data_IF_958687404065
#
_entry.id   IF_958687404065
#
_cell.length_a   1.000
_cell.length_b   1.000
_cell.length_c   1.000
_cell.angle_alpha   90.00
_cell.angle_beta   90.00
_cell.angle_gamma   90.00
#
_symmetry.space_group_name_H-M   'P 1'
#
loop_
_entity.id
_entity.type
_entity.pdbx_description
1 polymer ?
#
# COMPACT_ATOMS: atom_id res chain seq x y z
N UNK A 1 14.15 -72.33 17.49
CA UNK A 1 15.74 -71.14 16.64
C UNK A 1 16.36 -70.72 17.58
N UNK A 2 17.35 -70.88 18.47
CA UNK A 2 17.82 -69.71 19.51
C UNK A 2 18.56 -68.49 18.41
N UNK A 3 17.70 -67.18 19.34
CA UNK A 3 18.33 -66.01 18.79
C UNK A 3 19.81 -65.56 19.09
N UNK A 4 20.53 -66.08 18.12
CA UNK A 4 21.81 -65.75 18.23
C UNK A 4 22.27 -64.68 18.57
N UNK A 5 22.54 -63.92 19.18
CA UNK A 5 22.82 -62.99 19.47
C UNK A 5 24.33 -62.47 18.35
N UNK A 6 23.66 -61.28 17.45
CA UNK A 6 24.76 -61.17 16.58
C UNK A 6 25.72 -60.27 17.11
N UNK A 7 26.95 -60.44 16.60
CA UNK A 7 28.14 -59.49 17.28
C UNK A 7 28.31 -58.54 16.42
N UNK A 8 29.06 -57.43 17.38
CA UNK A 8 28.96 -55.80 16.22
C UNK A 8 29.79 -56.07 14.88
N UNK A 9 30.86 -56.80 14.79
CA UNK A 9 30.90 -56.97 13.72
C UNK A 9 30.81 -57.61 12.45
N UNK A 10 29.63 -58.45 12.85
CA UNK A 10 28.62 -59.24 12.02
C UNK A 10 27.30 -58.51 11.68
N UNK A 11 26.99 -57.60 13.12
CA UNK A 11 26.36 -56.77 12.35
C UNK A 11 26.66 -55.52 11.13
N UNK A 12 27.47 -54.85 11.64
CA UNK A 12 28.40 -53.98 10.67
C UNK A 12 28.33 -54.79 8.91
N UNK A 13 29.19 -55.86 8.72
CA UNK A 13 29.21 -56.74 7.65
C UNK A 13 27.75 -57.03 6.76
N UNK A 14 26.76 -56.47 7.88
CA UNK A 14 25.32 -57.34 6.94
C UNK A 14 25.12 -55.72 6.71
N UNK A 15 24.60 -54.95 5.09
CA UNK A 15 24.85 -53.93 5.40
C UNK A 15 25.64 -52.38 4.81
N UNK A 16 27.21 -53.42 5.02
CA UNK A 16 28.13 -52.41 5.24
C UNK A 16 28.28 -51.17 4.40
N UNK A 17 28.26 -50.67 3.23
CA UNK A 17 27.88 -49.88 2.87
C UNK A 17 27.46 -48.40 3.79
N UNK A 18 25.52 -49.01 3.91
CA UNK A 18 25.22 -48.23 4.73
C UNK A 18 25.59 -47.84 5.58
N UNK A 19 26.19 -48.87 6.79
CA UNK A 19 26.40 -48.67 7.66
C UNK A 19 27.77 -47.81 7.97
N UNK A 20 28.55 -47.85 7.05
CA UNK A 20 29.82 -47.07 6.88
C UNK A 20 29.34 -45.93 7.10
N UNK A 21 28.25 -45.60 6.35
CA UNK A 21 27.49 -44.03 5.71
C UNK A 21 27.21 -43.40 7.22
N UNK A 22 26.35 -44.47 7.55
CA UNK A 22 26.07 -44.39 8.81
C UNK A 22 27.06 -44.10 10.51
N UNK A 23 28.20 -44.71 10.41
CA UNK A 23 29.01 -44.23 11.31
C UNK A 23 30.18 -43.62 10.73
N UNK A 24 29.79 -42.84 9.36
CA UNK A 24 31.14 -41.80 9.34
C UNK A 24 30.00 -40.34 9.97
N UNK A 25 28.56 -40.76 9.43
CA UNK A 25 27.66 -39.44 9.79
C UNK A 25 27.86 -39.31 11.37
N UNK A 26 27.69 -40.47 12.54
CA UNK A 26 27.78 -40.14 14.06
C UNK A 26 29.12 -40.19 14.25
N UNK A 27 29.93 -40.20 13.49
CA UNK A 27 31.51 -39.46 13.61
C UNK A 27 31.46 -38.08 13.60
N UNK A 28 31.28 -37.87 12.36
CA UNK A 28 31.69 -36.49 12.04
C UNK A 28 30.65 -35.24 12.72
N UNK A 29 29.01 -36.06 13.68
CA UNK A 29 28.68 -35.57 14.72
C UNK A 29 29.04 -35.26 15.83
N UNK A 30 30.10 -36.16 15.84
CA UNK A 30 30.60 -36.43 17.38
C UNK A 30 29.61 -36.88 18.65
N UNK A 31 28.62 -37.46 18.06
CA UNK A 31 27.70 -38.66 18.96
C UNK A 31 27.99 -40.28 18.83
N UNK A 32 28.46 -40.41 20.42
CA UNK A 32 28.81 -41.76 20.47
C UNK A 32 30.26 -41.94 20.84
N UNK A 33 30.94 -41.07 20.44
CA UNK A 33 32.54 -40.84 20.74
C UNK A 33 32.86 -39.90 21.71
N UNK A 34 32.74 -40.18 23.02
CA UNK A 34 33.91 -39.42 24.19
C UNK A 34 34.94 -39.15 23.74
N UNK A 35 34.91 -37.67 24.66
CA UNK A 35 36.42 -37.07 23.59
C UNK A 35 37.90 -37.85 23.98
N UNK A 36 38.00 -39.29 24.95
CA UNK A 36 38.91 -40.06 24.41
C UNK A 36 39.31 -41.14 23.83
N UNK A 37 38.23 -41.64 23.02
CA UNK A 37 38.21 -42.35 22.01
C UNK A 37 38.41 -42.18 21.02
N UNK A 38 38.29 -40.94 20.61
CA UNK A 38 37.85 -40.60 19.13
C UNK A 38 39.73 -40.62 19.14
N UNK A 39 40.76 -40.98 18.66
CA UNK A 39 41.95 -40.57 18.08
C UNK A 39 41.94 -39.40 17.17
N UNK A 40 40.55 -38.55 17.24
CA UNK A 40 40.53 -37.61 15.96
C UNK A 40 40.63 -36.09 16.44
N UNK A 41 41.12 -36.02 17.35
CA UNK A 41 41.88 -34.54 17.41
C UNK A 41 43.28 -34.71 17.72
N UNK A 42 43.74 -34.07 16.85
CA UNK A 42 45.25 -33.46 16.95
C UNK A 42 46.30 -34.23 18.09
N UNK A 43 47.67 -34.41 17.04
CA UNK A 43 49.31 -34.05 17.68
C UNK A 43 49.39 -35.73 18.36
N UNK A 44 50.70 -36.08 18.15
CA UNK A 44 51.57 -36.23 18.55
C UNK A 44 52.28 -35.97 20.62
N UNK A 45 51.93 -37.02 20.94
CA UNK A 45 52.32 -36.98 22.57
C UNK A 45 52.67 -38.30 22.56
N UNK A 46 53.59 -39.46 22.80
CA UNK A 46 53.79 -40.30 23.52
C UNK A 46 53.20 -39.76 24.91
N UNK A 47 52.37 -40.23 26.00
CA UNK A 47 52.30 -40.66 27.02
C UNK A 47 51.48 -42.15 26.84
N UNK A 48 52.69 -42.93 27.63
CA UNK A 48 52.03 -44.52 28.53
C UNK A 48 51.39 -43.87 29.92
N UNK A 49 49.70 -44.37 29.53
CA UNK A 49 49.24 -44.01 30.92
C UNK A 49 48.10 -45.58 30.62
N UNK A 50 48.16 -46.67 31.38
CA UNK A 50 47.51 -48.07 31.47
C UNK A 50 46.38 -47.47 31.97
N UNK A 51 45.23 -46.91 31.66
CA UNK A 51 44.08 -47.11 31.59
C UNK A 51 43.09 -48.28 31.13
N UNK A 52 43.08 -49.24 32.06
CA UNK A 52 41.66 -50.34 32.35
C UNK A 52 40.69 -49.84 31.61
N UNK A 53 40.53 -50.15 29.87
CA UNK A 53 39.31 -50.12 29.42
C UNK A 53 39.06 -51.26 29.64
N UNK A 54 37.88 -51.28 30.44
CA UNK A 54 36.67 -52.39 30.57
C UNK A 54 36.11 -53.30 29.57
N UNK A 55 36.64 -54.04 29.35
CA UNK A 55 36.28 -54.81 27.60
C UNK A 55 34.59 -54.89 27.73
N UNK A 56 35.08 -53.93 26.15
CA UNK A 56 33.89 -53.42 25.82
C UNK A 56 33.25 -54.85 25.26
N UNK A 57 31.98 -55.71 25.14
CA UNK A 57 31.26 -56.27 24.99
C UNK A 57 30.66 -56.23 23.34
N UNK A 58 30.93 -55.18 22.48
CA UNK A 58 31.10 -54.70 21.39
C UNK A 58 32.05 -54.09 21.01
N UNK A 59 32.34 -54.73 19.87
CA UNK A 59 33.78 -54.29 19.35
C UNK A 59 33.48 -54.20 17.48
N UNK A 60 33.84 -52.87 16.98
CA UNK A 60 33.35 -53.09 15.61
C UNK A 60 35.12 -52.67 15.16
N UNK A 61 35.48 -53.48 13.92
CA UNK A 61 36.82 -52.90 13.34
C UNK A 61 36.42 -52.48 11.37
N UNK A 62 37.17 -51.41 11.26
CA UNK A 62 36.63 -50.69 9.75
C UNK A 62 37.88 -50.53 8.68
N UNK A 63 38.04 -51.72 8.01
CA UNK A 63 39.59 -50.90 7.15
C UNK A 63 39.36 -49.79 6.23
N UNK A 64 40.16 -49.16 6.00
CA UNK A 64 39.69 -48.17 5.05
C UNK A 64 38.56 -47.30 5.38
N UNK A 65 38.68 -46.41 6.80
CA UNK A 65 37.62 -46.04 7.14
C UNK A 65 38.07 -43.90 7.49
N UNK A 66 37.40 -43.66 6.60
CA UNK A 66 37.70 -42.25 6.99
C UNK A 66 39.45 -41.53 6.90
N UNK A 67 40.43 -42.48 6.03
CA UNK A 67 41.55 -42.14 5.68
C UNK A 67 42.43 -43.06 6.72
N UNK A 68 42.08 -43.29 7.75
CA UNK A 68 43.04 -44.76 8.57
C UNK A 68 42.73 -45.28 7.94
N UNK A 69 43.96 -46.75 7.86
CA UNK A 69 43.83 -47.99 7.34
C UNK A 69 43.39 -49.33 8.15
N UNK A 70 42.65 -48.89 9.58
CA UNK A 70 42.01 -49.23 10.55
C UNK A 70 41.23 -48.67 11.63
N UNK A 71 39.89 -48.58 11.79
CA UNK A 71 39.22 -47.47 12.68
C UNK A 71 38.67 -49.11 13.64
N UNK A 72 38.99 -48.66 14.91
CA UNK A 72 38.20 -49.63 15.96
C UNK A 72 37.06 -48.93 16.74
N UNK A 73 36.29 -49.33 17.04
CA UNK A 73 35.08 -48.80 17.87
C UNK A 73 34.78 -49.81 18.94
N UNK A 74 34.81 -49.40 20.10
CA UNK A 74 33.86 -50.19 21.65
C UNK A 74 32.87 -50.04 22.14
N UNK A 75 31.43 -50.63 22.10
CA UNK A 75 30.58 -49.83 23.14
C UNK A 75 30.33 -50.93 24.04
N UNK A 76 29.35 -50.50 24.94
CA UNK A 76 29.21 -50.79 25.83
C UNK A 76 27.57 -52.00 25.09
N UNK A 77 26.92 -52.24 25.61
CA UNK A 77 25.49 -52.97 25.42
C UNK A 77 24.63 -52.08 25.08
N UNK A 78 24.72 -50.83 26.07
CA UNK A 78 23.44 -50.15 25.92
C UNK A 78 23.87 -48.91 24.79
N UNK A 79 25.36 -48.89 24.28
CA UNK A 79 25.51 -47.78 23.42
C UNK A 79 25.20 -48.46 21.83
N UNK A 80 25.65 -49.92 21.86
CA UNK A 80 25.37 -50.67 20.61
C UNK A 80 23.75 -50.88 20.26
N UNK A 81 23.06 -51.17 21.44
CA UNK A 81 21.45 -51.28 21.00
C UNK A 81 20.96 -49.65 20.28
N UNK A 82 21.39 -48.59 21.44
CA UNK A 82 21.15 -47.28 21.35
C UNK A 82 21.66 -46.96 19.32
N UNK A 83 22.47 -47.86 19.15
CA UNK A 83 23.39 -47.72 17.90
C UNK A 83 22.00 -48.18 17.21
N UNK A 84 21.67 -49.03 17.24
CA UNK A 84 21.18 -49.89 16.20
C UNK A 84 19.70 -49.33 15.66
N UNK A 85 19.12 -48.86 16.89
CA UNK A 85 17.99 -48.36 16.82
C UNK A 85 18.41 -46.82 15.73
N UNK A 86 19.55 -46.06 15.94
CA UNK A 86 19.77 -44.91 15.55
C UNK A 86 19.78 -45.23 13.71
N UNK A 87 20.77 -46.24 13.42
CA UNK A 87 20.49 -46.99 11.95
C UNK A 87 19.36 -47.43 11.58
N UNK A 88 17.98 -48.04 12.64
CA UNK A 88 17.28 -48.14 11.72
C UNK A 88 16.64 -46.35 11.41
N UNK A 89 16.16 -45.96 12.34
CA UNK A 89 16.01 -44.14 11.72
C UNK A 89 16.74 -43.85 10.40
N UNK A 90 18.44 -43.90 10.65
CA UNK A 90 18.48 -43.40 9.43
C UNK A 90 18.50 -44.14 8.30
N UNK A 91 18.50 -45.25 8.15
CA UNK A 91 17.89 -46.09 7.27
C UNK A 91 16.29 -45.80 6.95
N UNK A 92 15.57 -45.73 7.51
CA UNK A 92 13.82 -45.07 7.16
C UNK A 92 14.34 -43.70 6.66
N UNK A 93 14.95 -42.43 7.15
CA UNK A 93 14.88 -41.80 6.80
C UNK A 93 15.81 -41.49 4.99
N UNK A 94 16.93 -42.44 4.99
CA UNK A 94 17.93 -42.42 3.48
C UNK A 94 16.79 -43.26 2.23
N UNK A 95 15.82 -44.42 3.24
CA UNK A 95 14.75 -44.95 1.99
C UNK A 95 14.06 -43.65 1.72
N UNK A 96 13.44 -42.53 2.65
CA UNK A 96 12.54 -41.51 2.25
C UNK A 96 12.90 -40.84 1.94
N UNK A 97 14.32 -39.96 1.63
CA UNK A 97 14.79 -39.67 0.81
C UNK A 97 15.24 -39.60 -0.63
N UNK A 98 15.24 -40.99 -1.20
CA UNK A 98 15.97 -41.48 -2.26
C UNK A 98 14.64 -41.88 -2.64
N UNK A 99 13.43 -42.41 -2.41
CA UNK A 99 12.22 -42.36 -3.01
C UNK A 99 11.11 -41.29 -2.78
N UNK A 100 11.47 -40.30 -2.44
CA UNK A 100 10.71 -39.16 -2.32
C UNK A 100 9.57 -39.37 -1.69
N UNK A 101 9.69 -40.29 -0.58
CA UNK A 101 8.17 -40.61 -0.11
C UNK A 101 7.94 -39.90 1.08
N UNK A 102 8.33 -38.99 1.25
CA UNK A 102 7.71 -37.89 2.43
C UNK A 102 6.03 -37.55 1.71
N UNK A 103 5.22 -38.33 2.29
CA UNK A 103 3.59 -38.67 1.92
C UNK A 103 3.73 -37.52 3.15
N UNK A 104 3.61 -36.09 2.74
CA UNK A 104 2.81 -35.31 4.11
C UNK A 104 1.53 -35.83 4.27
N UNK A 105 1.43 -36.52 5.32
CA UNK A 105 0.46 -36.76 6.09
C UNK A 105 -0.04 -35.37 6.56
N UNK A 106 -0.95 -34.52 6.48
CA UNK A 106 -1.19 -33.58 6.52
C UNK A 106 -2.81 -34.63 8.02
N UNK A 107 -2.21 -34.29 9.26
CA UNK A 107 -3.68 -34.87 10.00
C UNK A 107 -4.61 -33.58 9.97
N UNK A 108 -5.59 -34.44 8.98
CA UNK A 108 -7.15 -33.60 8.89
C UNK A 108 -8.13 -33.83 10.08
N UNK A 109 -8.51 -33.29 11.30
CA UNK A 109 -9.53 -33.62 12.33
C UNK A 109 -10.72 -34.38 11.57
N UNK A 110 -11.32 -35.38 12.48
CA UNK A 110 -12.80 -36.11 11.79
C UNK A 110 -13.88 -34.73 11.31
N UNK A 111 -13.64 -34.24 12.05
CA UNK A 111 -15.05 -33.38 11.51
C UNK A 111 -15.13 -32.62 10.06
N UNK A 112 -13.39 -31.97 9.91
CA UNK A 112 -13.30 -31.61 8.94
C UNK A 112 -13.13 -32.75 7.55
N UNK A 113 -12.30 -34.05 7.73
CA UNK A 113 -12.30 -34.96 6.76
C UNK A 113 -14.43 -35.16 6.84
N UNK A 114 -15.13 -34.94 7.72
CA UNK A 114 -16.56 -35.56 7.69
C UNK A 114 -17.05 -34.67 6.61
N UNK A 115 -17.11 -33.41 7.04
CA UNK A 115 -16.92 -31.78 6.04
C UNK A 115 -16.81 -32.19 4.72
N UNK A 116 -15.55 -32.79 4.64
CA UNK A 116 -14.72 -32.78 2.69
C UNK A 116 -15.47 -34.32 2.12
N UNK A 117 -16.10 -35.12 2.85
CA UNK A 117 -16.61 -36.07 2.33
C UNK A 117 -18.11 -36.10 2.11
N UNK A 118 -18.53 -35.06 2.38
CA UNK A 118 -20.20 -34.71 2.27
C UNK A 118 -20.37 -33.67 0.92
N UNK A 119 -18.85 -32.87 1.18
CA UNK A 119 -18.87 -32.19 0.13
C UNK A 119 -18.79 -33.01 -0.92
N UNK A 120 -17.81 -33.71 -1.06
CA UNK A 120 -17.67 -34.76 -2.13
C UNK A 120 -18.46 -35.51 -2.89
N UNK A 121 -19.84 -35.67 -2.09
CA UNK A 121 -20.88 -36.87 -2.19
C UNK A 121 -21.71 -35.73 -2.66
N UNK A 122 -22.07 -34.56 -2.20
CA UNK A 122 -23.05 -33.35 -3.20
C UNK A 122 -22.51 -32.92 -4.26
N UNK A 123 -21.34 -32.66 -4.65
CA UNK A 123 -21.01 -32.45 -6.07
C UNK A 123 -20.09 -33.29 -6.49
N UNK A 124 -20.42 -34.62 -6.32
CA UNK A 124 -20.37 -35.89 -7.26
C UNK A 124 -18.84 -36.22 -7.52
N UNK A 125 -17.87 -35.31 -6.23
CA UNK A 125 -16.62 -35.94 -6.67
C UNK A 125 -15.60 -37.10 -6.64
N UNK A 126 -14.74 -37.58 -7.32
CA UNK A 126 -14.48 -39.10 -7.29
C UNK A 126 -13.71 -39.14 -6.11
N UNK A 127 -12.70 -38.38 -5.48
CA UNK A 127 -11.95 -38.19 -4.59
C UNK A 127 -11.76 -37.08 -3.54
N UNK A 128 -11.48 -37.07 -2.30
CA UNK A 128 -11.59 -35.72 -1.39
C UNK A 128 -10.83 -34.90 -2.26
N UNK A 129 -9.04 -34.99 -2.61
CA UNK A 129 -8.24 -34.58 -3.60
C UNK A 129 -8.93 -33.23 -4.71
N UNK A 130 -10.02 -34.44 -5.48
CA UNK A 130 -10.55 -33.67 -6.53
C UNK A 130 -11.36 -32.50 -5.70
N UNK A 131 -12.57 -32.87 -4.62
CA UNK A 131 -12.79 -31.42 -4.13
C UNK A 131 -12.20 -30.77 -3.79
N UNK A 132 -10.67 -30.93 -2.68
CA UNK A 132 -10.21 -29.70 -2.33
C UNK A 132 -9.39 -29.01 -3.42
N UNK A 133 -8.88 -29.77 -4.61
CA UNK A 133 -8.40 -29.09 -6.00
C UNK A 133 -9.52 -27.93 -6.46
N UNK A 134 -11.30 -28.24 -6.69
CA UNK A 134 -11.59 -27.77 -7.13
C UNK A 134 -12.56 -26.29 -6.08
N UNK A 135 -12.19 -26.73 -4.65
CA UNK A 135 -12.21 -25.67 -3.98
C UNK A 135 -10.67 -24.45 -3.28
N UNK A 136 -9.89 -24.90 -4.12
CA UNK A 136 -8.57 -23.90 -4.32
C UNK A 136 -8.67 -22.83 -5.50
N UNK A 137 -8.99 -24.07 -6.60
CA UNK A 137 -9.27 -23.38 -7.74
C UNK A 137 -10.04 -22.23 -8.19
N UNK A 138 -11.44 -22.54 -7.38
CA UNK A 138 -12.71 -21.63 -7.29
C UNK A 138 -12.05 -19.98 -6.55
N UNK A 139 -11.26 -20.83 -5.14
CA UNK A 139 -11.20 -19.41 -4.15
C UNK A 139 -10.29 -18.88 -4.70
N UNK A 140 -8.86 -19.33 -5.67
CA UNK A 140 -7.79 -18.43 -6.46
C UNK A 140 -9.01 -17.68 -7.28
N UNK A 141 -9.34 -17.91 -7.88
CA UNK A 141 -10.56 -17.54 -9.25
C UNK A 141 -10.90 -16.02 -8.37
N UNK A 142 -12.10 -16.75 -7.91
CA UNK A 142 -12.63 -15.34 -6.57
C UNK A 142 -11.80 -14.15 -6.18
N UNK A 143 -11.03 -14.76 -5.46
CA UNK A 143 -9.33 -13.51 -4.86
C UNK A 143 -9.43 -13.07 -5.83
N UNK A 144 -8.69 -13.77 -7.18
CA UNK A 144 -8.04 -12.90 -8.95
C UNK A 144 -8.88 -11.68 -8.75
N UNK A 145 -10.43 -11.73 -9.20
CA UNK A 145 -11.55 -10.98 -9.76
C UNK A 145 -11.55 -10.27 -8.41
N UNK A 146 -11.74 -10.65 -6.89
CA UNK A 146 -11.86 -9.78 -5.96
C UNK A 146 -10.63 -8.41 -6.08
N UNK A 147 -9.26 -8.90 -6.76
CA UNK A 147 -8.08 -7.89 -6.87
C UNK A 147 -8.17 -7.50 -8.35
N UNK A 148 -8.53 -7.69 -9.04
CA UNK A 148 -8.87 -6.73 -10.31
C UNK A 148 -9.52 -5.84 -9.68
N UNK A 149 -11.09 -6.09 -9.18
CA UNK A 149 -12.08 -5.45 -8.99
C UNK A 149 -11.54 -4.67 -7.92
N UNK A 150 -10.87 -4.67 -6.97
CA UNK A 150 -10.22 -3.53 -6.11
C UNK A 150 -9.39 -2.66 -6.73
N UNK A 151 -8.06 -3.08 -7.78
CA UNK A 151 -7.09 -2.29 -8.01
C UNK A 151 -8.33 -1.26 -9.51
N UNK A 152 -9.43 -1.88 -9.97
CA UNK A 152 -10.17 -1.15 -10.44
C UNK A 152 -11.18 0.32 -9.82
N UNK A 153 -11.61 -0.22 -8.63
CA UNK A 153 -11.71 0.60 -7.77
C UNK A 153 -10.61 1.79 -7.15
N UNK A 154 -9.86 1.73 -7.09
CA UNK A 154 -8.97 2.51 -6.58
C UNK A 154 -8.37 3.10 -7.91
N UNK A 155 -8.69 2.93 -9.06
CA UNK A 155 -8.48 3.97 -10.37
C UNK A 155 -9.44 4.63 -9.75
N UNK A 156 -10.39 4.60 -10.35
CA UNK A 156 -11.86 5.11 -10.00
C UNK A 156 -11.42 6.21 -8.73
N UNK A 157 -10.95 5.82 -7.84
CA UNK A 157 -10.93 6.92 -6.27
C UNK A 157 -9.87 7.59 -7.19
N UNK A 158 -9.13 7.07 -7.73
CA UNK A 158 -8.22 8.46 -7.90
C UNK A 158 -8.01 9.39 -9.15
N UNK A 159 -9.25 8.89 -10.18
CA UNK A 159 -9.34 9.79 -11.09
C UNK A 159 -10.68 10.58 -10.17
N UNK A 160 -11.78 10.05 -9.63
CA UNK A 160 -12.72 11.49 -8.42
C UNK A 160 -11.78 12.31 -7.62
N UNK A 161 -10.91 12.07 -7.11
CA UNK A 161 -9.90 12.66 -6.65
C UNK A 161 -8.77 13.46 -6.92
N UNK A 162 -8.33 13.24 -8.16
CA UNK A 162 -8.54 14.18 -9.27
C UNK A 162 -9.41 15.23 -9.94
N UNK A 163 -10.75 14.93 -9.92
CA UNK A 163 -11.90 16.02 -10.64
C UNK A 163 -12.15 16.58 -9.39
N UNK A 164 -12.28 16.28 -8.27
CA UNK A 164 -12.36 16.54 -7.26
C UNK A 164 -11.77 18.00 -6.64
N UNK A 165 -10.54 17.73 -7.22
CA UNK A 165 -9.13 18.85 -6.88
C UNK A 165 -9.61 19.76 -8.17
N UNK A 166 -9.70 19.95 -9.05
CA UNK A 166 -9.90 20.27 -10.05
C UNK A 166 -11.91 21.44 -9.99
N UNK A 167 -12.55 20.69 -9.32
CA UNK A 167 -13.46 21.55 -9.39
C UNK A 167 -13.15 22.63 -7.66
N UNK A 168 -12.76 21.83 -7.02
CA UNK A 168 -12.34 22.95 -5.84
C UNK A 168 -11.42 24.26 -6.50
N UNK A 169 -10.08 23.71 -7.18
CA UNK A 169 -9.70 25.02 -8.02
C UNK A 169 -10.56 26.08 -8.96
N UNK A 170 -11.60 25.35 -9.19
CA UNK A 170 -12.15 26.13 -10.23
C UNK A 170 -13.23 27.07 -9.49
N UNK A 171 -13.66 26.10 -8.51
CA UNK A 171 -14.49 27.20 -7.58
C UNK A 171 -13.61 28.17 -6.55
N UNK A 172 -12.70 28.20 -6.11
CA UNK A 172 -11.52 29.19 -6.03
C UNK A 172 -11.49 30.51 -7.15
N UNK A 173 -11.68 30.08 -8.34
CA UNK A 173 -10.98 31.07 -9.39
C UNK A 173 -12.42 31.88 -9.46
N UNK A 174 -13.41 31.13 -9.35
CA UNK A 174 -14.76 31.87 -9.57
C UNK A 174 -15.09 32.88 -8.42
N UNK A 175 -14.85 32.50 -7.37
CA UNK A 175 -15.09 33.36 -6.09
C UNK A 175 -13.98 34.44 -6.29
N UNK A 176 -12.73 33.96 -6.66
CA UNK A 176 -12.05 35.06 -6.76
C UNK A 176 -12.30 36.36 -8.38
N UNK A 177 -13.45 35.86 -8.77
CA UNK A 177 -13.56 36.82 -9.91
C UNK A 177 -14.66 37.30 -9.68
N UNK A 178 -15.67 36.88 -8.89
CA UNK A 178 -17.21 37.57 -8.08
C UNK A 178 -16.21 38.58 -7.07
N UNK A 179 -15.13 38.20 -6.86
CA UNK A 179 -14.83 39.56 -5.57
C UNK A 179 -14.31 40.59 -6.27
N UNK A 180 -13.56 40.50 -8.02
CA UNK A 180 -13.08 41.71 -8.54
C UNK A 180 -14.72 42.51 -9.15
N UNK A 181 -15.54 41.74 -9.68
CA UNK A 181 -16.84 42.01 -10.29
C UNK A 181 -17.42 42.98 -9.45
N UNK A 182 -17.24 42.34 -7.37
CA UNK A 182 -18.05 43.40 -6.84
C UNK A 182 -17.27 44.46 -6.56
N UNK A 183 -15.78 44.60 -6.48
CA UNK A 183 -15.12 45.77 -6.45
C UNK A 183 -15.62 46.95 -7.28
N UNK A 184 -15.29 46.26 -8.60
CA UNK A 184 -15.82 47.26 -9.75
C UNK A 184 -17.18 47.63 -9.56
N UNK A 185 -18.37 47.26 -9.33
CA UNK A 185 -19.62 47.43 -9.03
C UNK A 185 -19.46 48.54 -8.03
N UNK A 186 -19.05 47.96 -7.10
CA UNK A 186 -18.93 49.09 -5.61
C UNK A 186 -18.04 50.24 -6.26
N UNK A 187 -17.36 50.71 -6.64
CA UNK A 187 -16.45 51.67 -7.81
C UNK A 187 -17.51 52.36 -8.64
N UNK A 188 -18.08 51.80 -9.20
CA UNK A 188 -19.17 51.82 -10.06
C UNK A 188 -20.21 52.62 -9.44
N UNK A 189 -20.82 52.48 -8.13
CA UNK A 189 -21.64 52.79 -7.69
C UNK A 189 -21.56 54.09 -6.97
N UNK A 190 -20.40 54.25 -6.69
CA UNK A 190 -19.66 55.43 -5.88
C UNK A 190 -19.43 56.66 -7.28
N UNK A 191 -18.84 56.58 -8.37
CA UNK A 191 -18.95 57.45 -9.38
C UNK A 191 -20.08 57.71 -9.77
N UNK A 192 -21.29 56.95 -10.07
CA UNK A 192 -22.80 57.19 -10.21
C UNK A 192 -22.81 58.48 -9.01
N UNK A 193 -22.64 57.84 -8.30
CA UNK A 193 -23.02 59.10 -6.64
C UNK A 193 -22.41 59.89 -6.57
N UNK A 194 -21.00 60.38 -6.86
CA UNK A 194 -20.44 61.23 -6.63
C UNK A 194 -20.93 62.19 -8.33
N UNK A 195 -20.83 61.38 -9.32
CA UNK A 195 -21.78 62.48 -10.22
C UNK A 195 -22.89 63.11 -10.71
N UNK A 196 -23.78 62.46 -9.47
CA UNK A 196 -25.34 62.71 -9.46
C UNK A 196 -25.14 64.05 -8.41
N UNK A 197 -24.26 63.52 -7.10
CA UNK A 197 -24.57 64.76 -6.09
C UNK A 197 -23.52 65.95 -6.69
N UNK A 198 -22.16 65.98 -7.08
CA UNK A 198 -21.70 67.17 -7.36
C UNK A 198 -22.06 67.89 -8.50
N UNK A 199 -21.53 67.18 -9.52
CA UNK A 199 -21.63 68.14 -10.54
C UNK A 199 -23.09 68.51 -11.62
N UNK A 200 -24.31 67.91 -11.41
CA UNK A 200 -25.24 68.12 -11.73
C UNK A 200 -25.91 69.53 -10.92
N UNK A 201 -25.93 69.27 -9.31
CA UNK A 201 -26.15 70.50 -8.65
C UNK A 201 -25.25 71.35 -8.76
N UNK A 202 -23.90 71.56 -8.61
CA UNK A 202 -23.40 72.86 -8.70
C UNK A 202 -23.54 74.03 -10.11
N UNK A 203 -23.72 72.75 -10.86
CA UNK A 203 -24.22 73.11 -12.41
C UNK A 203 -25.75 73.93 -12.38
N UNK A 204 -26.73 73.11 -11.94
CA UNK A 204 -28.06 73.66 -12.04
C UNK A 204 -28.36 74.90 -10.86
N UNK A 205 -26.97 75.12 -10.04
CA UNK A 205 -27.04 76.16 -8.83
C UNK A 205 -26.70 77.38 -9.58
N UNK A 206 -25.39 76.68 -11.07
CA UNK A 206 -24.81 78.10 -12.09
C UNK A 206 -25.75 78.55 -12.55
N UNK A 207 -26.68 77.89 -13.23
CA UNK A 207 -27.30 78.34 -14.15
C UNK A 207 -28.46 78.74 -13.84
N UNK A 208 -29.34 78.45 -12.62
CA UNK A 208 -30.66 79.35 -11.70
C UNK A 208 -29.59 80.80 -11.11
N UNK A 209 -28.44 80.96 -10.97
CA UNK A 209 -28.23 81.84 -10.48
C UNK A 209 -27.80 82.88 -11.48
N UNK A 210 -27.77 82.46 -12.43
CA UNK A 210 -27.56 82.68 -13.96
C UNK A 210 -28.79 83.85 -14.69
N UNK A 211 -29.71 82.91 -14.77
CA UNK A 211 -30.93 82.80 -14.97
C UNK A 211 -31.66 84.26 -13.93
N UNK A 212 -31.67 83.62 -12.79
CA UNK A 212 -32.06 84.91 -11.60
C UNK A 212 -31.35 85.98 -11.70
N UNK A 213 -30.09 86.28 -12.25
CA UNK A 213 -29.19 87.45 -12.28
C UNK A 213 -29.99 87.87 -13.56
N UNK A 214 -30.45 87.71 -14.51
CA UNK A 214 -30.38 88.31 -15.73
C UNK A 214 -32.11 88.97 -15.55
N UNK A 215 -32.75 87.90 -14.71
CA UNK A 215 -34.61 88.26 -14.55
C UNK A 215 -34.52 89.17 -13.48
N UNK A 216 -33.83 89.46 -12.51
CA UNK A 216 -33.55 90.53 -11.51
C UNK A 216 -33.22 91.79 -12.25
N UNK A 217 -32.61 91.81 -13.29
CA UNK A 217 -32.02 93.39 -14.07
C UNK A 217 -32.63 93.53 -15.33
N UNK A 218 -34.19 92.62 -15.38
CA UNK A 218 -34.71 93.19 -16.07
C UNK A 218 -35.80 93.53 -15.42
N UNK A 219 -36.67 95.10 -16.10
CA UNK A 219 -37.63 95.65 -15.61
C UNK A 219 -38.88 94.91 -15.17
N UNK A 220 -39.09 93.79 -15.31
CA UNK A 220 -40.32 92.98 -15.60
C UNK A 220 -40.30 91.91 -14.31
N UNK A 221 -39.26 92.25 -13.18
CA UNK A 221 -38.79 91.78 -11.79
C UNK A 221 -40.06 92.03 -10.98
N UNK A 222 -40.00 93.83 -11.14
CA UNK A 222 -41.31 94.43 -10.22
C UNK A 222 -42.85 94.24 -10.31
N UNK A 223 -43.04 93.62 -11.52
CA UNK A 223 -44.49 93.71 -11.62
C UNK A 223 -45.41 92.48 -11.86
N UNK A 224 -44.28 90.94 -11.62
CA UNK A 224 -44.30 90.00 -11.78
C UNK A 224 -44.92 89.00 -10.65
N UNK A 225 -46.22 88.58 -11.00
CA UNK A 225 -46.43 87.30 -9.67
C UNK A 225 -45.17 86.21 -9.80
N UNK A 226 -45.29 85.53 -8.31
CA UNK A 226 -44.17 84.30 -8.44
C UNK A 226 -44.68 83.54 -9.38
N UNK A 227 -45.98 83.15 -9.61
CA UNK A 227 -45.76 82.03 -10.56
C UNK A 227 -45.69 82.23 -11.83
N UNK A 228 -45.62 83.21 -12.38
CA UNK A 228 -45.25 83.69 -13.63
C UNK A 228 -43.52 84.01 -14.00
N UNK A 229 -42.84 84.38 -12.54
CA UNK A 229 -41.82 84.19 -12.31
C UNK A 229 -41.02 82.96 -12.50
N UNK A 230 -41.48 82.25 -12.53
CA UNK A 230 -41.42 80.79 -11.87
C UNK A 230 -41.18 80.34 -13.56
N UNK A 231 -42.29 80.45 -14.19
CA UNK A 231 -42.20 79.98 -15.67
C UNK A 231 -40.91 80.46 -16.43
N UNK A 232 -40.77 81.83 -16.21
CA UNK A 232 -39.87 82.76 -17.06
C UNK A 232 -38.59 81.92 -16.77
N UNK A 233 -38.48 81.42 -15.46
CA UNK A 233 -37.12 80.94 -14.44
C UNK A 233 -37.28 79.78 -15.62
N UNK A 234 -38.16 78.65 -15.47
CA UNK A 234 -38.03 77.25 -16.30
C UNK A 234 -37.68 77.57 -17.76
N UNK A 235 -38.10 78.37 -18.50
CA UNK A 235 -38.24 78.49 -19.61
C UNK A 235 -36.80 79.03 -20.30
N UNK A 236 -36.40 79.92 -19.56
CA UNK A 236 -34.96 80.22 -19.54
C UNK A 236 -33.90 79.16 -19.46
N UNK A 237 -34.19 78.66 -18.29
CA UNK A 237 -33.09 77.20 -18.09
C UNK A 237 -33.33 75.87 -19.23
N UNK A 238 -34.40 75.79 -19.63
CA UNK A 238 -34.53 74.67 -19.89
C UNK A 238 -33.71 74.29 -21.73
N UNK A 239 -33.35 75.39 -22.27
CA UNK A 239 -32.30 74.93 -23.75
C UNK A 239 -31.25 75.15 -23.08
N UNK A 240 -30.79 75.51 -22.07
CA UNK A 240 -29.39 75.61 -21.59
C UNK A 240 -29.10 74.13 -21.29
N UNK A 241 -29.99 73.30 -19.97
CA UNK A 241 -29.62 72.24 -19.73
C UNK A 241 -30.27 71.17 -20.63
N UNK A 242 -31.13 71.35 -21.44
CA UNK A 242 -30.84 70.59 -22.85
C UNK A 242 -29.61 70.55 -23.75
N UNK A 243 -29.17 71.37 -23.71
CA UNK A 243 -28.17 71.53 -24.48
C UNK A 243 -26.99 70.88 -23.98
N UNK A 244 -26.79 70.90 -22.73
CA UNK A 244 -25.45 70.07 -21.94
C UNK A 244 -25.89 67.91 -21.79
N UNK A 245 -27.41 68.10 -21.58
CA UNK A 245 -27.39 66.60 -21.57
C UNK A 245 -27.28 66.29 -22.97
N UNK A 246 -27.49 66.66 -24.50
CA UNK A 246 -26.48 66.02 -25.31
C UNK A 246 -25.45 65.88 -25.55
N UNK A 247 -24.55 66.78 -25.14
CA UNK A 247 -22.88 67.20 -25.69
C UNK A 247 -22.18 66.48 -24.53
N UNK A 248 -22.72 65.63 -23.67
CA UNK A 248 -21.85 64.45 -22.71
C UNK A 248 -22.44 63.34 -22.93
N UNK A 249 -23.44 63.10 -23.35
CA UNK A 249 -23.88 61.80 -23.77
C UNK A 249 -23.23 60.88 -24.84
N UNK A 250 -22.54 60.96 -25.63
CA UNK A 250 -22.18 60.03 -27.29
C UNK A 250 -20.68 60.42 -28.00
N UNK A 251 -19.90 60.83 -26.60
CA UNK A 251 -18.00 60.69 -27.72
C UNK A 251 -17.79 60.15 -26.26
N UNK A 252 -16.70 59.06 -27.12
CA UNK A 252 -15.25 58.53 -26.08
C UNK A 252 -15.24 57.31 -25.33
N UNK A 253 -15.98 56.28 -25.70
CA UNK A 253 -16.32 54.84 -25.57
C UNK A 253 -16.52 54.13 -26.89
N UNK A 254 -15.63 53.82 -28.00
CA UNK A 254 -15.05 53.16 -29.30
C UNK A 254 -14.01 53.76 -29.31
N UNK A 255 -13.40 53.23 -29.43
CA UNK A 255 -11.79 53.12 -29.57
C UNK A 255 -10.53 53.09 -28.56
N UNK A 256 -10.40 51.84 -28.32
CA UNK A 256 -9.57 50.94 -27.68
C UNK A 256 -9.65 49.79 -26.74
N UNK A 257 -9.80 48.63 -27.15
CA UNK A 257 -9.33 47.48 -26.46
C UNK A 257 -9.92 46.53 -26.72
N UNK A 258 -9.77 45.96 -28.25
CA UNK A 258 -9.33 44.55 -29.02
C UNK A 258 -7.66 44.49 -29.97
N UNK A 259 -6.98 44.17 -29.15
CA UNK A 259 -6.06 43.31 -29.31
C UNK A 259 -5.34 42.50 -28.27
#
# INVERSE_FOLDING_TARGET
MANIKLSAQRWVKKEENLKREFLMLMVRRGIYFSNDQSTFRKREVFQAISEVIPPAPHYIILKDFMGKIEAHFYFTEDQFEKLKQDYRIFKFNQKNKTQKKVKIQAYINKETHDKLESIKSEFGYKTIDRCLKCLIDQNTSYTKKLKERVESLNKNLKELETLKAKIEQYNSDLVAEINVLNERSKGLKKSIAQYHEKKLFEKLEYHLQSAMRELVSSDQFKITDVETLTKLIMEQLRPEVLQDIKMKGFIDQDESGIT
#
